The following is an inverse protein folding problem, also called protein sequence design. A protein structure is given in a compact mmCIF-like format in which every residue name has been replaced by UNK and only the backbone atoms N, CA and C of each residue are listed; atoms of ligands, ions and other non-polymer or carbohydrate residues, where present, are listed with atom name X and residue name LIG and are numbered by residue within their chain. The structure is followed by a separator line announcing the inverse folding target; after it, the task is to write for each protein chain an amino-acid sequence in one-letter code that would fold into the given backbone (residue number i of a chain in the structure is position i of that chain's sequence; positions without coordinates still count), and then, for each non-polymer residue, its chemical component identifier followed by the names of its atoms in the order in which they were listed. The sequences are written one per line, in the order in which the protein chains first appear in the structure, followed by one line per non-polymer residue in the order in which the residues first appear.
data_IF_980546871666
#
_entry.id   IF_980546871666
#
_cell.length_a   1.000
_cell.length_b   1.000
_cell.length_c   1.000
_cell.angle_alpha   90.00
_cell.angle_beta   90.00
_cell.angle_gamma   90.00
#
_symmetry.space_group_name_H-M   'P 1'
#
loop_
_entity.id
_entity.type
_entity.pdbx_description
1 polymer ?
#
# COMPACT_ATOMS: atom_id res chain seq x y z
N UNK A 1 4.84 17.48 32.25
CA UNK A 1 3.24 18.02 31.78
C UNK A 1 3.33 17.79 30.50
N UNK A 2 3.01 17.01 29.94
CA UNK A 2 2.66 16.81 28.54
C UNK A 2 1.50 16.95 28.21
N UNK A 3 1.38 17.86 26.83
CA UNK A 3 0.07 18.57 26.53
C UNK A 3 -1.11 17.30 26.27
N UNK A 4 -2.51 17.32 26.41
CA UNK A 4 -3.30 16.73 26.13
C UNK A 4 -3.36 16.83 24.62
N UNK A 5 -3.60 15.12 24.11
CA UNK A 5 -3.52 14.70 22.80
C UNK A 5 -5.20 15.03 22.71
N UNK A 6 -5.60 16.23 21.48
CA UNK A 6 -6.97 16.28 21.09
C UNK A 6 -7.28 15.11 20.34
N UNK A 7 -8.49 14.32 20.71
CA UNK A 7 -8.92 13.43 19.74
C UNK A 7 -10.03 14.23 18.59
N UNK A 8 -9.33 14.17 17.56
CA UNK A 8 -9.84 15.02 16.45
C UNK A 8 -11.12 13.80 15.94
N UNK A 9 -12.45 14.00 16.78
CA UNK A 9 -13.14 13.03 16.07
C UNK A 9 -13.68 13.72 14.62
N UNK A 10 -13.35 12.35 13.81
CA UNK A 10 -13.63 12.42 11.95
C UNK A 10 -14.88 12.16 11.97
N UNK A 11 -16.02 13.50 11.67
CA UNK A 11 -17.20 13.31 11.15
C UNK A 11 -17.35 12.80 9.98
N UNK A 12 -18.27 11.51 10.24
CA UNK A 12 -18.91 10.48 9.54
C UNK A 12 -20.15 11.26 8.82
N UNK A 13 -19.65 11.44 7.74
CA UNK A 13 -20.42 12.08 6.55
C UNK A 13 -19.71 13.03 5.90
N UNK A 14 -18.52 12.59 4.62
CA UNK A 14 -17.66 14.03 4.48
C UNK A 14 -18.47 13.13 2.59
N UNK A 15 -18.96 14.66 1.99
CA UNK A 15 -19.25 14.93 0.33
C UNK A 15 -17.49 14.86 -0.10
N UNK A 16 -16.52 14.67 0.56
CA UNK A 16 -15.64 14.68 -0.56
C UNK A 16 -15.73 13.48 -1.27
N UNK A 17 -14.88 14.12 -2.36
CA UNK A 17 -14.95 13.15 -3.90
C UNK A 17 -14.17 12.36 -4.25
N UNK A 18 -14.53 11.04 -4.15
CA UNK A 18 -12.98 9.93 -3.98
C UNK A 18 -11.91 10.39 -4.53
N UNK A 19 -10.70 9.56 -4.15
CA UNK A 19 -9.37 9.68 -4.67
C UNK A 19 -9.41 8.55 -5.60
N UNK A 20 -9.76 7.77 -5.57
CA UNK A 20 -9.92 6.47 -6.67
C UNK A 20 -11.14 6.05 -6.59
N UNK A 21 -11.72 6.04 -8.35
CA UNK A 21 -13.01 5.45 -8.38
C UNK A 21 -12.92 4.51 -9.87
N UNK A 22 -13.36 3.33 -8.94
CA UNK A 22 -13.36 2.08 -10.19
C UNK A 22 -14.61 1.85 -10.72
N UNK A 23 -15.14 1.41 -11.82
CA UNK A 23 -16.36 1.57 -12.22
C UNK A 23 -16.26 0.33 -13.28
N UNK A 24 -16.63 -0.75 -12.93
CA UNK A 24 -16.84 -2.09 -13.83
C UNK A 24 -15.52 -2.47 -14.49
N UNK A 25 -14.24 -2.48 -13.52
CA UNK A 25 -12.81 -2.46 -14.40
C UNK A 25 -12.71 -3.95 -14.44
N UNK A 26 -12.54 -4.25 -15.76
CA UNK A 26 -11.81 -5.33 -15.75
C UNK A 26 -10.83 -5.56 -16.66
N UNK A 27 -10.06 -6.96 -16.38
CA UNK A 27 -8.22 -6.92 -17.01
C UNK A 27 -8.21 -7.98 -18.04
N UNK A 28 -7.92 -8.17 -18.54
CA UNK A 28 -7.88 -9.62 -19.71
C UNK A 28 -6.39 -9.01 -20.49
N UNK A 29 -5.58 -10.22 -20.08
CA UNK A 29 -4.15 -10.56 -20.75
C UNK A 29 -4.12 -11.62 -22.17
N UNK A 30 -3.58 -11.29 -22.46
CA UNK A 30 -3.31 -12.33 -24.07
C UNK A 30 -4.83 -12.41 -24.99
N UNK A 31 -4.45 -13.01 -26.27
CA UNK A 31 -5.53 -12.90 -26.90
C UNK A 31 -6.20 -14.16 -27.91
N UNK A 32 -7.54 -14.23 -27.75
CA UNK A 32 -8.07 -15.47 -28.49
C UNK A 32 -8.17 -16.93 -27.43
N UNK A 33 -7.33 -17.75 -27.65
CA UNK A 33 -7.87 -19.47 -26.66
C UNK A 33 -6.50 -19.28 -25.14
N UNK A 34 -5.92 -18.30 -25.19
CA UNK A 34 -4.62 -17.97 -24.20
C UNK A 34 -4.95 -16.75 -23.40
N UNK A 35 -6.62 -16.17 -23.56
CA UNK A 35 -6.82 -14.91 -22.42
C UNK A 35 -6.69 -15.53 -21.33
N UNK A 36 -6.69 -14.11 -20.52
CA UNK A 36 -6.20 -14.24 -18.74
C UNK A 36 -7.34 -13.38 -18.32
N UNK A 37 -8.27 -13.81 -17.85
CA UNK A 37 -8.90 -12.61 -17.19
C UNK A 37 -8.70 -12.58 -15.74
N UNK A 38 -7.58 -11.15 -15.73
CA UNK A 38 -6.88 -10.98 -14.16
C UNK A 38 -7.79 -10.20 -13.04
N UNK A 39 -8.79 -9.61 -14.17
CA UNK A 39 -9.84 -9.07 -13.08
C UNK A 39 -10.99 -8.56 -13.79
N UNK A 40 -12.11 -8.88 -13.38
CA UNK A 40 -13.86 -8.61 -13.63
C UNK A 40 -14.63 -7.72 -12.80
N UNK A 41 -14.78 -6.90 -13.39
CA UNK A 41 -15.84 -5.58 -13.09
C UNK A 41 -16.04 -5.36 -12.05
N UNK A 42 -14.86 -5.16 -11.47
CA UNK A 42 -14.20 -4.62 -10.05
C UNK A 42 -14.81 -2.94 -10.08
N UNK A 43 -15.72 -2.73 -8.60
CA UNK A 43 -16.14 -1.63 -8.80
C UNK A 43 -15.97 -1.33 -7.39
N UNK A 44 -15.06 0.11 -6.74
CA UNK A 44 -14.81 0.73 -5.73
C UNK A 44 -14.38 1.79 -5.70
N UNK A 45 -15.22 2.38 -4.56
CA UNK A 45 -14.40 3.98 -4.61
C UNK A 45 -13.53 4.28 -3.34
N UNK A 46 -12.78 5.05 -3.20
CA UNK A 46 -11.36 5.21 -2.07
C UNK A 46 -11.94 6.64 -1.91
N UNK A 47 -12.07 7.24 -0.70
CA UNK A 47 -12.11 8.39 -0.13
C UNK A 47 -10.73 8.99 -0.37
N UNK A 48 -10.48 10.66 -0.32
CA UNK A 48 -9.54 11.04 -0.01
C UNK A 48 -8.78 10.89 1.37
N UNK A 49 -7.63 10.16 1.73
CA UNK A 49 -6.74 10.42 2.92
C UNK A 49 -7.07 8.97 3.59
N UNK A 50 -8.18 8.36 2.87
CA UNK A 50 -8.35 6.44 3.62
C UNK A 50 -7.41 5.84 3.31
N UNK A 51 -7.16 4.91 4.28
CA UNK A 51 -6.12 3.73 4.21
C UNK A 51 -6.70 2.32 3.91
N UNK A 52 -6.92 2.01 2.80
CA UNK A 52 -7.47 1.12 2.31
C UNK A 52 -6.50 -0.19 2.30
N UNK A 53 -6.73 -1.42 3.06
CA UNK A 53 -5.96 -2.59 2.54
C UNK A 53 -6.80 -3.68 1.60
N UNK A 54 -6.03 -3.90 0.59
CA UNK A 54 -6.33 -4.72 -0.12
C UNK A 54 -6.10 -6.57 -0.28
N UNK A 55 -7.10 -7.26 0.78
CA UNK A 55 -6.71 -9.07 0.85
C UNK A 55 -6.63 -10.16 -0.71
N UNK A 56 -6.45 -10.99 -0.76
CA UNK A 56 -6.72 -11.56 -1.85
C UNK A 56 -5.74 -12.57 -1.73
N UNK A 57 -6.18 -13.73 -2.41
CA UNK A 57 -5.35 -14.94 -2.64
C UNK A 57 -4.03 -14.85 -3.38
N UNK A 58 -3.22 -15.50 -3.85
CA UNK A 58 -1.80 -15.13 -4.39
C UNK A 58 -2.65 -15.08 -6.37
N UNK A 59 -1.58 -14.59 -7.03
CA UNK A 59 -2.61 -14.25 -8.33
C UNK A 59 -3.87 -14.07 -8.49
N UNK A 60 -4.90 -13.64 -7.80
CA UNK A 60 -5.92 -12.58 -7.86
C UNK A 60 -5.57 -11.71 -8.69
N UNK A 61 -5.07 -10.60 -8.68
CA UNK A 61 -4.98 -9.53 -9.75
C UNK A 61 -4.93 -8.67 -8.98
N UNK A 62 -4.16 -8.61 -7.38
CA UNK A 62 -4.01 -6.88 -6.92
C UNK A 62 -2.93 -6.34 -7.27
N UNK A 63 -1.76 -6.75 -7.52
CA UNK A 63 -0.66 -6.15 -8.69
C UNK A 63 -1.31 -5.68 -9.93
N UNK A 64 -2.52 -6.50 -10.26
CA UNK A 64 -2.52 -5.79 -11.98
C UNK A 64 -3.58 -4.46 -11.10
N UNK A 65 -4.31 -4.49 -10.22
CA UNK A 65 -5.18 -3.25 -9.88
C UNK A 65 -4.16 -1.91 -9.37
N UNK A 66 -3.22 -2.48 -8.50
CA UNK A 66 -2.68 -1.93 -8.46
C UNK A 66 -1.57 -1.00 -9.80
N UNK A 67 -1.14 -1.85 -10.93
CA UNK A 67 -0.85 -1.14 -11.83
C UNK A 67 -1.78 -0.49 -12.67
N UNK A 68 -3.19 -0.56 -12.70
CA UNK A 68 -4.11 0.46 -13.49
C UNK A 68 -4.30 2.00 -12.95
N UNK A 69 -4.23 1.65 -11.14
CA UNK A 69 -4.38 2.56 -10.44
C UNK A 69 -3.34 3.43 -10.47
N UNK A 70 -1.95 2.80 -11.07
CA UNK A 70 -0.46 3.70 -11.29
C UNK A 70 -0.32 4.05 -12.66
N UNK A 71 -1.66 3.85 -13.58
CA UNK A 71 -1.62 4.63 -14.40
C UNK A 71 -0.01 4.03 -15.64
N UNK A 72 0.90 2.71 -15.26
CA UNK A 72 1.53 1.80 -15.77
C UNK A 72 0.41 0.47 -16.59
N UNK A 73 -0.19 0.32 -16.25
CA UNK A 73 -1.56 -0.46 -17.60
C UNK A 73 -2.92 0.12 -17.77
N UNK A 74 -3.31 -0.39 -18.80
CA UNK A 74 -5.12 -0.16 -18.87
C UNK A 74 -5.99 -0.51 -18.70
N UNK A 75 -6.98 -0.63 -18.22
CA UNK A 75 -8.06 -1.58 -17.85
C UNK A 75 -8.98 -1.90 -19.69
N UNK A 76 -9.33 -3.08 -19.60
CA UNK A 76 -9.39 -3.61 -20.79
C UNK A 76 -11.17 -2.89 -21.20
N UNK A 77 -11.69 -3.28 -19.99
CA UNK A 77 -13.21 -2.05 -20.25
C UNK A 77 -12.93 -1.76 -18.18
N UNK A 78 -14.81 -1.12 -18.25
CA UNK A 78 -14.49 0.06 -17.61
C UNK A 78 -13.80 1.20 -17.05
N UNK A 79 -14.30 1.80 -16.12
CA UNK A 79 -13.64 3.04 -16.08
C UNK A 79 -12.95 3.04 -15.09
N UNK A 80 -11.40 4.70 -14.73
CA UNK A 80 -10.98 4.42 -13.65
C UNK A 80 -10.19 5.68 -14.02
N UNK A 81 -10.87 6.01 -12.80
CA UNK A 81 -10.64 7.65 -12.19
C UNK A 81 -9.65 7.79 -10.76
N UNK A 82 -8.17 8.60 -11.25
CA UNK A 82 -7.68 8.46 -9.92
C UNK A 82 -7.45 10.02 -9.74
N UNK A 83 -7.57 11.33 -8.70
CA UNK A 83 -7.52 12.45 -8.80
C UNK A 83 -6.12 12.62 -8.12
N UNK A 84 -5.24 13.47 -8.93
CA UNK A 84 -4.00 13.41 -7.72
C UNK A 84 -2.55 12.72 -8.26
N UNK A 85 -1.83 12.80 -8.12
CA UNK A 85 -0.38 12.17 -8.31
C UNK A 85 -0.62 11.08 -7.62
N UNK A 86 -0.18 10.40 -8.28
CA UNK A 86 0.38 8.63 -7.62
C UNK A 86 1.96 8.14 -7.54
N UNK A 87 2.36 6.69 -6.93
CA UNK A 87 3.43 6.26 -6.35
C UNK A 87 3.07 4.76 -5.86
N UNK A 88 3.79 4.41 -6.79
CA UNK A 88 3.31 3.27 -6.57
C UNK A 88 4.81 2.20 -5.75
N UNK A 89 4.61 1.59 -4.87
CA UNK A 89 5.76 0.80 -4.12
C UNK A 89 5.56 -0.53 -4.87
N UNK A 90 6.51 -1.42 -5.74
CA UNK A 90 6.41 -2.70 -6.03
C UNK A 90 7.07 -3.89 -4.86
N UNK A 91 6.43 -4.80 -5.02
CA UNK A 91 6.63 -5.99 -4.32
C UNK A 91 7.96 -6.48 -4.11
N UNK A 92 8.87 -6.23 -5.52
CA UNK A 92 10.59 -5.96 -5.36
C UNK A 92 10.80 -4.72 -5.19
N UNK A 93 11.56 -4.53 -4.35
CA UNK A 93 12.70 -2.94 -4.18
C UNK A 93 12.98 -2.16 -5.14
N UNK A 94 13.25 -3.09 -6.62
CA UNK A 94 13.77 -2.09 -8.09
C UNK A 94 14.39 -1.31 -7.71
N UNK A 95 15.39 -1.20 -6.63
CA UNK A 95 16.44 -0.41 -6.59
C UNK A 95 17.61 0.13 -7.74
N UNK A 96 17.63 0.76 -8.15
CA UNK A 96 18.83 1.05 -9.18
C UNK A 96 20.32 0.55 -8.50
N UNK A 97 20.96 -0.43 -9.17
CA UNK A 97 22.28 -1.33 -8.47
C UNK A 97 23.50 -0.47 -8.87
N UNK A 98 23.41 0.66 -9.22
CA UNK A 98 24.59 1.38 -9.62
C UNK A 98 24.55 2.74 -8.63
N UNK A 99 23.29 2.85 -7.71
CA UNK A 99 23.24 3.77 -7.03
C UNK A 99 23.06 3.23 -5.19
N UNK A 100 23.65 3.90 -4.68
CA UNK A 100 23.23 3.86 -2.97
C UNK A 100 22.24 3.45 -3.15
N UNK A 101 21.99 3.40 -1.25
CA UNK A 101 20.70 3.72 -0.57
C UNK A 101 20.30 5.33 -0.84
N UNK A 102 21.20 5.97 -0.53
CA UNK A 102 21.17 7.63 -0.36
C UNK A 102 20.77 7.88 -1.86
N UNK A 103 21.34 7.78 -2.99
CA UNK A 103 21.13 7.73 -4.30
C UNK A 103 20.08 7.40 -4.84
N UNK A 104 19.41 5.96 -4.48
CA UNK A 104 18.17 5.99 -5.26
C UNK A 104 17.22 7.02 -4.41
N UNK A 105 17.07 7.17 -3.05
CA UNK A 105 15.89 8.13 -2.82
C UNK A 105 16.54 9.68 -3.25
N UNK A 106 17.69 10.19 -2.77
CA UNK A 106 17.86 11.30 -4.30
C UNK A 106 17.49 11.71 -5.46
N UNK A 107 17.67 10.57 -6.45
CA UNK A 107 17.32 10.56 -8.02
C UNK A 107 15.65 10.84 -7.65
N UNK A 108 14.84 10.24 -6.97
CA UNK A 108 13.31 10.72 -6.85
C UNK A 108 12.98 11.83 -6.72
N UNK A 109 13.89 12.67 -5.26
CA UNK A 109 13.47 13.81 -5.30
C UNK A 109 14.08 14.87 -6.17
N UNK A 110 15.06 14.06 -7.04
CA UNK A 110 16.17 15.06 -8.41
C UNK A 110 14.81 15.28 -9.12
N UNK A 111 14.13 14.19 -9.31
CA UNK A 111 13.35 14.37 -10.66
C UNK A 111 11.91 15.13 -10.34
N UNK A 112 11.63 15.69 -9.27
CA UNK A 112 10.94 16.41 -8.24
C UNK A 112 11.40 17.80 -8.62
N UNK A 113 12.41 18.68 -9.09
CA UNK A 113 13.20 19.89 -9.42
C UNK A 113 13.14 20.21 -7.62
N UNK A 114 13.30 19.30 -6.74
CA UNK A 114 13.69 20.49 -5.88
C UNK A 114 15.54 20.47 -5.60
N UNK A 115 15.96 21.44 -5.35
CA UNK A 115 16.80 21.79 -5.02
C UNK A 115 17.72 21.32 -3.86
N UNK A 116 19.07 21.00 -4.73
CA UNK A 116 20.23 20.30 -3.76
C UNK A 116 20.56 20.08 -2.53
N UNK A 117 20.51 21.25 -2.19
CA UNK A 117 20.18 21.46 -0.49
C UNK A 117 19.30 20.90 -0.03
N UNK A 118 17.54 21.35 -0.14
CA UNK A 118 16.78 20.67 0.41
C UNK A 118 16.74 19.12 0.05
N UNK A 119 16.95 18.39 -1.07
CA UNK A 119 16.91 17.07 -1.47
C UNK A 119 17.76 16.52 -0.29
N UNK A 120 19.31 16.98 -0.06
CA UNK A 120 20.76 16.54 0.97
C UNK A 120 19.24 16.28 2.38
N UNK A 121 19.02 17.57 2.92
CA UNK A 121 18.11 17.23 3.90
C UNK A 121 16.76 16.03 4.05
N UNK A 122 15.86 16.00 3.09
CA UNK A 122 15.12 15.61 2.81
C UNK A 122 15.27 14.15 2.92
N UNK A 123 16.33 13.27 2.08
CA UNK A 123 16.92 12.18 1.93
C UNK A 123 17.41 11.78 3.40
N UNK A 124 17.94 12.25 4.15
CA UNK A 124 18.83 12.16 5.17
C UNK A 124 17.50 11.97 6.39
N UNK A 125 16.49 12.79 6.22
CA UNK A 125 15.21 12.55 7.18
C UNK A 125 14.44 11.28 6.86
N UNK A 126 14.43 10.79 5.51
CA UNK A 126 13.83 9.59 4.97
C UNK A 126 14.38 8.14 5.48
N UNK A 127 16.11 8.50 5.07
CA UNK A 127 16.54 7.62 5.98
C UNK A 127 16.60 7.26 7.15
N UNK A 128 17.09 8.17 8.18
CA UNK A 128 16.32 8.06 9.50
C UNK A 128 15.11 7.59 9.91
N UNK A 129 13.94 7.93 9.01
CA UNK A 129 12.10 7.48 9.07
C UNK A 129 12.55 6.18 8.80
N UNK A 130 13.16 5.21 8.19
CA UNK A 130 13.60 3.79 7.64
C UNK A 130 14.65 3.41 8.31
N UNK A 131 15.37 3.65 9.35
CA UNK A 131 16.20 3.48 10.21
C UNK A 131 17.70 2.99 9.51
N UNK A 132 17.84 3.70 8.50
CA UNK A 132 18.69 3.37 7.01
C UNK A 132 20.41 4.56 7.51
N UNK A 133 19.93 5.42 8.24
CA UNK A 133 20.95 6.14 8.17
C UNK A 133 22.67 5.70 8.06
N UNK A 134 23.11 4.83 8.47
CA UNK A 134 24.36 4.22 8.87
C UNK A 134 24.23 3.51 7.13
N UNK A 135 23.27 2.99 6.64
CA UNK A 135 23.89 2.52 5.39
C UNK A 135 23.50 3.48 3.94
N UNK A 136 23.17 5.10 4.40
CA UNK A 136 23.01 5.68 3.25
C UNK A 136 24.13 5.37 1.88
N UNK A 137 25.61 5.18 2.80
CA UNK A 137 26.55 4.80 1.21
C UNK A 137 26.11 3.39 0.54
N UNK A 138 25.46 2.42 1.01
CA UNK A 138 25.63 1.40 0.86
C UNK A 138 24.46 0.69 -0.48
N UNK A 139 25.22 0.06 -1.53
CA UNK A 139 24.32 0.08 -2.85
C UNK A 139 23.42 -1.36 -2.43
N UNK A 140 22.78 -1.70 -3.37
CA UNK A 140 21.62 -2.55 -3.36
C UNK A 140 22.29 -4.13 -2.93
N UNK A 141 23.14 -4.36 -3.60
CA UNK A 141 23.95 -6.20 -3.49
C UNK A 141 24.48 -5.83 -2.03
N UNK A 142 24.89 -4.75 -1.55
CA UNK A 142 25.59 -4.99 0.23
C UNK A 142 24.57 -4.32 1.34
N UNK A 143 22.89 -4.26 0.93
CA UNK A 143 22.03 -4.13 1.52
C UNK A 143 21.28 -5.90 1.74
N UNK A 144 20.96 -6.40 3.23
CA UNK A 144 19.88 -7.06 3.35
C UNK A 144 18.40 -6.81 1.91
N UNK A 145 17.86 -7.90 2.38
CA UNK A 145 15.81 -7.97 1.53
C UNK A 145 15.28 -7.36 2.22
N UNK A 146 15.18 -6.76 3.74
CA UNK A 146 14.09 -6.04 4.41
C UNK A 146 15.09 -4.37 4.10
N UNK A 147 16.23 -4.14 4.18
CA UNK A 147 17.20 -2.90 3.97
C UNK A 147 16.69 -2.21 2.21
N UNK A 148 16.54 -3.26 1.30
CA UNK A 148 16.45 -2.94 0.00
C UNK A 148 14.85 -3.02 0.53
N UNK A 149 13.89 -3.27 1.14
CA UNK A 149 12.63 -3.26 0.87
C UNK A 149 12.03 -1.57 1.51
N UNK A 150 13.06 -0.79 2.62
CA UNK A 150 13.48 -0.10 3.06
C UNK A 150 13.72 0.99 2.54
N UNK A 151 14.33 1.12 1.65
CA UNK A 151 15.25 1.88 0.98
C UNK A 151 13.96 2.09 -0.25
N UNK A 152 13.35 0.82 -0.89
CA UNK A 152 12.66 1.49 -1.93
C UNK A 152 11.12 2.63 -1.11
N UNK A 153 10.63 2.19 0.38
CA UNK A 153 9.65 2.76 1.19
C UNK A 153 9.99 4.07 0.99
N UNK A 154 10.98 4.34 1.85
CA UNK A 154 12.19 5.90 1.39
C UNK A 154 11.83 6.42 0.58
N UNK A 155 12.09 6.09 -0.88
CA UNK A 155 12.29 6.37 -2.46
C UNK A 155 10.86 6.96 -2.69
N UNK A 156 9.87 5.78 -2.34
CA UNK A 156 8.31 5.91 -2.66
C UNK A 156 7.65 7.18 -1.71
N UNK A 157 7.78 7.39 -0.46
CA UNK A 157 7.06 8.25 0.18
C UNK A 157 8.26 9.70 0.11
N UNK A 158 9.80 9.71 -0.82
CA UNK A 158 10.08 10.89 -1.38
C UNK A 158 9.17 11.65 -2.59
N UNK A 159 8.19 11.28 -3.24
CA UNK A 159 7.42 10.96 -4.04
C UNK A 159 6.42 12.47 -4.15
N UNK A 160 6.04 12.34 -2.63
CA UNK A 160 5.10 13.17 -1.88
C UNK A 160 3.74 13.13 -2.82
N UNK A 161 3.43 12.24 -3.24
CA UNK A 161 2.62 12.19 -4.45
C UNK A 161 1.08 12.26 -3.05
N UNK A 162 -0.26 12.40 -3.48
CA UNK A 162 -1.54 12.58 -2.88
C UNK A 162 -2.03 10.76 -2.80
N UNK A 163 -1.81 9.88 -3.59
CA UNK A 163 -1.71 8.43 -3.48
C UNK A 163 -0.57 7.94 -3.43
N UNK A 164 -0.72 7.05 -2.56
CA UNK A 164 0.43 5.66 -2.11
C UNK A 164 0.02 4.66 -2.63
N UNK A 165 0.59 3.37 -3.48
CA UNK A 165 0.05 2.59 -3.85
C UNK A 165 1.66 1.73 -3.48
N UNK A 166 1.12 0.46 -2.51
CA UNK A 166 1.78 -0.61 -2.22
C UNK A 166 1.51 -2.29 -2.45
N UNK A 167 2.41 -2.55 -3.51
CA UNK A 167 2.26 -3.95 -3.13
C UNK A 167 3.44 -4.55 -2.28
N UNK A 168 2.82 -5.78 -1.07
CA UNK A 168 3.16 -6.47 -0.03
C UNK A 168 5.14 -5.53 0.37
N UNK A 169 4.49 -4.31 0.72
CA UNK A 169 5.80 -3.50 1.30
C UNK A 169 6.78 -4.04 2.12
N UNK A 170 6.13 -4.96 3.38
CA UNK A 170 6.64 -5.51 4.36
C UNK A 170 6.86 -7.16 4.36
N UNK A 171 6.78 -7.67 3.42
CA UNK A 171 7.01 -8.90 2.91
C UNK A 171 8.41 -9.82 2.89
N UNK A 172 9.47 -8.91 3.10
CA UNK A 172 10.65 -9.29 3.57
C UNK A 172 11.27 -8.86 4.67
N UNK A 173 10.50 -8.41 5.49
CA UNK A 173 10.80 -7.50 6.89
C UNK A 173 10.51 -9.09 7.95
N UNK A 174 11.38 -9.20 9.04
CA UNK A 174 11.17 -9.21 9.97
C UNK A 174 10.41 -9.06 10.92
N UNK A 175 9.93 -9.59 12.02
CA UNK A 175 8.31 -9.09 12.89
C UNK A 175 8.75 -7.93 13.26
N UNK A 176 9.97 -7.58 14.01
CA UNK A 176 10.38 -6.32 14.83
C UNK A 176 10.29 -5.35 13.90
N UNK A 177 11.00 -5.19 13.38
CA UNK A 177 11.23 -4.31 11.96
C UNK A 177 9.96 -3.87 11.31
N UNK A 178 9.27 -5.04 11.44
CA UNK A 178 7.47 -4.68 10.17
C UNK A 178 6.71 -3.98 11.21
N UNK A 179 6.98 -4.40 12.52
CA UNK A 179 6.04 -3.56 13.73
C UNK A 179 6.62 -2.06 14.10
N UNK A 180 7.73 -1.83 13.85
CA UNK A 180 8.47 -0.14 13.77
C UNK A 180 8.15 0.40 12.45
N UNK A 181 8.28 -0.31 11.38
CA UNK A 181 7.51 0.77 10.30
C UNK A 181 6.06 0.71 9.80
N UNK A 182 5.08 0.10 10.95
CA UNK A 182 3.72 -0.03 10.89
C UNK A 182 3.80 0.80 11.51
N UNK A 183 4.14 1.24 12.55
CA UNK A 183 3.66 2.76 13.78
C UNK A 183 4.51 3.60 12.52
N UNK A 184 5.65 4.02 11.86
CA UNK A 184 6.15 4.96 10.99
C UNK A 184 5.13 5.28 9.72
N UNK A 185 4.77 4.41 9.44
CA UNK A 185 3.74 4.88 7.96
C UNK A 185 2.31 5.20 8.46
N UNK A 186 2.15 4.46 9.73
CA UNK A 186 0.74 5.18 10.91
C UNK A 186 0.88 6.59 10.69
N UNK A 187 1.81 6.97 11.69
CA UNK A 187 2.21 8.05 11.91
C UNK A 187 2.52 9.52 10.68
N UNK A 188 3.18 8.87 9.42
CA UNK A 188 3.20 9.70 8.59
C UNK A 188 1.73 9.92 7.74
N UNK A 189 1.44 8.70 7.11
CA UNK A 189 -0.15 8.78 7.15
C UNK A 189 -1.22 9.80 7.93
N UNK A 190 -0.88 9.62 8.99
CA UNK A 190 -2.41 10.38 10.50
C UNK A 190 -1.59 12.05 10.52
N UNK A 191 -0.74 12.14 9.72
CA UNK A 191 0.00 14.18 9.76
C UNK A 191 -0.11 14.23 7.99
N UNK A 192 -0.08 13.63 6.96
CA UNK A 192 -0.11 14.17 5.72
C UNK A 192 -1.19 13.84 4.64
N UNK A 193 -2.63 13.49 5.70
CA UNK A 193 -3.83 13.24 4.98
C UNK A 193 -4.19 12.61 3.30
N UNK A 194 -2.53 11.83 3.16
CA UNK A 194 -2.40 11.09 1.72
C UNK A 194 -3.70 9.74 2.15
N UNK A 195 -4.05 9.44 0.84
CA UNK A 195 -4.93 8.08 0.18
C UNK A 195 -3.53 7.14 0.50
N UNK A 196 -4.17 6.26 0.90
CA UNK A 196 -2.95 4.70 0.62
C UNK A 196 -4.12 3.37 0.65
N UNK A 197 -3.47 3.19 -0.83
CA UNK A 197 -3.87 1.80 -1.14
C UNK A 197 -2.72 0.12 -0.78
N UNK A 198 -2.93 -0.34 0.06
CA UNK A 198 -2.21 -0.99 0.56
C UNK A 198 -2.07 -3.00 0.17
N UNK A 199 -1.42 -3.44 -0.25
CA UNK A 199 -2.13 -4.92 -0.41
C UNK A 199 -1.06 -5.71 0.45
N UNK A 200 -1.55 -6.47 0.75
CA UNK A 200 -0.91 -7.17 1.94
C UNK A 200 -1.32 -8.70 2.13
N UNK A 201 -1.07 -10.14 2.46
CA UNK A 201 -1.45 -10.92 2.42
C UNK A 201 -1.46 -11.61 3.86
N UNK A 202 -1.22 -10.11 5.04
CA UNK A 202 -1.50 -10.84 6.50
C UNK A 202 -2.76 -10.15 6.98
N UNK A 203 -3.71 -10.86 7.26
CA UNK A 203 -5.01 -10.16 7.69
C UNK A 203 -4.57 -9.65 8.48
N UNK A 204 -3.82 -9.71 9.65
CA UNK A 204 -3.94 -9.03 11.14
C UNK A 204 -3.08 -7.58 11.05
N UNK A 205 -2.17 -7.49 9.50
CA UNK A 205 -1.90 -6.35 9.14
C UNK A 205 -3.13 -5.11 8.36
N UNK A 206 -3.45 -5.75 7.91
CA UNK A 206 -4.66 -5.53 6.92
C UNK A 206 -5.87 -4.16 7.97
N UNK A 207 -5.82 -5.15 8.93
CA UNK A 207 -6.46 -4.72 10.05
C UNK A 207 -5.93 -3.51 11.04
N UNK A 208 -4.56 -3.48 11.42
CA UNK A 208 -4.29 -2.74 12.14
C UNK A 208 -3.97 -1.30 11.48
N UNK A 209 -3.71 -1.37 10.00
CA UNK A 209 -3.59 -0.39 9.34
C UNK A 209 -4.75 0.16 8.56
N UNK A 210 -5.62 -0.31 7.68
CA UNK A 210 -6.35 -0.27 7.19
C UNK A 210 -7.58 0.63 8.13
N UNK A 211 -8.16 1.83 7.28
CA UNK A 211 -9.66 2.30 7.80
C UNK A 211 -11.01 1.29 7.38
N UNK A 212 -10.43 0.75 6.20
CA UNK A 212 -11.16 -0.63 5.45
C UNK A 212 -10.45 -1.48 4.66
N UNK A 213 -10.97 -2.76 4.86
CA UNK A 213 -10.21 -4.27 3.95
C UNK A 213 -10.63 -4.26 3.45
N UNK A 214 -10.42 -4.53 1.57
CA UNK A 214 -11.20 -4.57 0.78
C UNK A 214 -10.33 -6.30 0.56
N UNK A 215 -11.78 -7.58 0.41
CA UNK A 215 -11.17 -8.64 -0.17
C UNK A 215 -11.50 -8.59 -2.02
N UNK A 216 -10.63 -9.42 -2.48
CA UNK A 216 -10.92 -9.91 -3.47
C UNK A 216 -10.94 -11.07 -3.82
N UNK A 217 -11.86 -11.80 -4.71
CA UNK A 217 -11.82 -13.03 -4.94
C UNK A 217 -10.56 -13.52 -5.88
N UNK A 218 -10.73 -14.82 -5.48
CA UNK A 218 -9.19 -15.62 -6.39
C UNK A 218 -9.75 -15.64 -7.80
N UNK A 219 -8.78 -15.86 -8.71
CA UNK A 219 -9.37 -15.33 -10.49
C UNK A 219 -10.35 -15.79 -11.24
N UNK A 220 -11.04 -14.89 -11.65
CA UNK A 220 -10.82 -13.22 -11.47
C UNK A 220 -10.95 -12.80 -10.70
N UNK A 221 -10.69 -11.78 -9.98
CA UNK A 221 -10.14 -10.80 -9.15
C UNK A 221 -11.89 -9.88 -9.25
N UNK A 222 -12.39 -10.02 -8.51
CA UNK A 222 -13.79 -9.70 -8.32
C UNK A 222 -13.66 -8.29 -6.54
N UNK A 223 -14.12 -7.29 -6.23
CA UNK A 223 -14.29 -7.27 -5.05
C UNK A 223 -15.79 -8.18 -4.42
N UNK A 224 -15.49 -9.44 -3.66
CA UNK A 224 -15.50 -10.43 -2.69
C UNK A 224 -16.56 -9.99 -1.23
N UNK A 225 -16.25 -8.75 -0.69
CA UNK A 225 -16.37 -8.46 0.26
C UNK A 225 -15.53 -7.39 0.82
N UNK A 226 -16.46 -6.12 1.84
CA UNK A 226 -15.33 -5.33 2.63
C UNK A 226 -15.45 -5.14 3.76
N UNK A 227 -14.71 -4.88 4.51
CA UNK A 227 -14.62 -4.47 6.37
C UNK A 227 -14.61 -3.38 6.69
N UNK A 228 -15.20 -2.11 6.89
CA UNK A 228 -14.93 -1.01 7.68
C UNK A 228 -14.20 -1.61 9.14
N UNK A 229 -13.04 -0.77 9.43
CA UNK A 229 -11.94 -1.56 10.49
C UNK A 229 -12.92 -0.34 11.58
N UNK A 230 -13.46 -0.11 12.50
CA UNK A 230 -14.40 0.75 13.49
C UNK A 230 -13.24 1.03 14.86
N UNK A 231 -11.79 -0.23 14.76
CA UNK A 231 -11.03 0.07 16.07
C UNK A 231 -10.38 1.45 16.10
N UNK A 232 -10.42 1.66 17.04
CA UNK A 232 -9.51 3.08 17.52
C UNK A 232 -7.96 3.23 16.92
N UNK A 233 -7.22 4.13 16.78
CA UNK A 233 -6.10 4.15 16.77
C UNK A 233 -5.02 4.36 17.25
N UNK A 234 -4.20 4.49 18.23
CA UNK A 234 -3.26 3.28 17.48
C UNK A 234 -3.55 1.85 17.90
N UNK A 235 -3.76 1.03 16.95
CA UNK A 235 -3.82 -0.50 16.93
C UNK A 235 -2.60 -1.24 17.15
N UNK A 236 -2.88 -2.43 17.98
CA UNK A 236 -1.76 -2.98 18.10
C UNK A 236 -1.94 -4.20 17.49
N UNK A 237 -0.80 -5.03 16.83
CA UNK A 237 -0.86 -6.58 16.01
C UNK A 237 -1.85 -7.31 17.09
N UNK A 238 -0.97 -7.48 18.24
CA UNK A 238 -1.09 -8.31 19.38
C UNK A 238 -2.84 -8.64 20.20
N UNK A 239 -3.49 -7.24 20.28
CA UNK A 239 -4.56 -6.73 21.00
C UNK A 239 -5.47 -7.47 20.36
N UNK A 240 -6.77 -8.23 21.03
CA UNK A 240 -7.72 -8.89 21.06
C UNK A 240 -8.57 -8.39 20.31
N UNK A 241 -8.82 -7.28 19.91
CA UNK A 241 -9.49 -6.30 19.20
C UNK A 241 -9.00 -6.80 17.66
N UNK A 242 -7.93 -6.70 17.29
CA UNK A 242 -7.62 -7.16 16.15
C UNK A 242 -7.08 -8.55 16.11
N UNK A 243 -7.11 -9.27 16.57
CA UNK A 243 -6.99 -10.36 16.81
C UNK A 243 -8.54 -11.22 16.02
N UNK A 244 -9.63 -10.46 16.64
CA UNK A 244 -10.71 -10.96 16.44
C UNK A 244 -11.30 -10.59 14.96
N UNK A 245 -11.12 -9.26 14.46
CA UNK A 245 -11.41 -8.65 13.39
C UNK A 245 -10.70 -9.45 12.80
N UNK A 246 -9.40 -9.84 13.02
CA UNK A 246 -8.38 -10.27 12.10
C UNK A 246 -9.18 -12.33 11.46
N UNK A 247 -10.15 -12.56 12.53
CA UNK A 247 -10.57 -14.17 12.41
C UNK A 247 -11.46 -13.96 11.39
N UNK A 248 -12.61 -13.37 11.71
CA UNK A 248 -13.35 -12.65 10.79
C UNK A 248 -13.15 -12.86 9.72
N UNK A 249 -12.41 -11.95 9.25
CA UNK A 249 -11.69 -11.48 7.78
C UNK A 249 -10.85 -13.13 7.33
N UNK A 250 -10.23 -13.46 8.18
CA UNK A 250 -9.81 -15.07 7.78
C UNK A 250 -10.46 -16.40 7.17
N UNK A 251 -11.96 -15.64 7.93
CA UNK A 251 -13.00 -16.71 7.57
C UNK A 251 -13.30 -16.84 6.66
N UNK A 252 -13.33 -14.77 6.21
CA UNK A 252 -14.44 -15.26 4.68
C UNK A 252 -13.14 -15.39 3.61
N UNK A 253 -11.74 -14.78 3.94
CA UNK A 253 -10.95 -15.38 3.15
C UNK A 253 -10.71 -16.71 2.28
N UNK A 254 -10.81 -17.77 4.03
CA UNK A 254 -10.41 -18.90 3.50
C UNK A 254 -11.85 -19.64 2.84
N UNK A 255 -12.99 -19.04 2.78
CA UNK A 255 -14.37 -19.08 2.04
C UNK A 255 -13.98 -19.40 0.36
N UNK A 256 -13.53 -17.69 0.24
CA UNK A 256 -13.44 -17.46 -1.00
C UNK A 256 -12.28 -18.57 -1.92
N UNK A 257 -11.68 -18.50 -1.20
CA UNK A 257 -9.37 -19.62 -1.51
C UNK A 257 -10.66 -20.93 -2.08
N UNK A 258 -11.42 -21.30 -1.08
CA UNK A 258 -12.00 -22.80 -1.33
C UNK A 258 -12.91 -23.04 -2.60
N UNK A 259 -14.21 -21.91 -2.65
CA UNK A 259 -14.87 -21.85 -3.80
C UNK A 259 -14.42 -21.90 -5.38
N UNK A 260 -12.80 -21.48 -5.03
CA UNK A 260 -11.93 -21.56 -6.34
C UNK A 260 -11.20 -22.66 -6.90
N UNK A 261 -10.94 -23.31 -5.31
CA UNK A 261 -10.11 -24.50 -5.34
C UNK A 261 -10.50 -25.68 -5.64
N UNK A 262 -11.79 -25.81 -6.51
CA UNK A 262 -12.29 -26.54 -6.96
C UNK A 262 -13.11 -26.75 -8.27
N UNK A 263 -11.90 -25.81 -8.50
CA UNK A 263 -12.52 -25.49 -10.37
C UNK A 263 -11.12 -25.92 -11.25
#
# INVERSE_FOLDING_TARGET
MKPPVVAHERVTESSLSPAITLDHVSKVYGHAGNAVHALDRVSLAIAAGEFVCMLGASGCGKSTLLNILAGLDRATTGAVEVHGSTTLMFQDAALFPWLTARGNVDLALKLRDLPKAKRKVRVDQLLELVHLREFAQKRPHELSGGMRQRVALARALSQDTDVLLMDEPFGALDAMTRDILHDELEGLWSTTNKTVVFVTHNVREAVRLGDRVVLLSSRPGRVAAEFPITIPRPRRMDSTEVATQASIITKRLREEVRRHGDR
#
